data_IF_898689397075
#
_entry.id   IF_898689397075
#
_cell.length_a   1.000
_cell.length_b   1.000
_cell.length_c   1.000
_cell.angle_alpha   90.00
_cell.angle_beta   90.00
_cell.angle_gamma   90.00
#
_symmetry.space_group_name_H-M   'P 1'
#
loop_
_entity.id
_entity.type
_entity.pdbx_description
1 polymer ?
#
# COMPACT_ATOMS: atom_id res chain seq x y z
N UNK A 1 19.49 -18.66 -9.70
CA UNK A 1 20.03 -18.64 -10.80
C UNK A 1 19.55 -20.76 -11.13
N UNK A 2 20.68 -20.87 -10.26
CA UNK A 2 20.60 -23.07 -10.61
C UNK A 2 19.07 -23.85 -10.25
N UNK A 3 18.20 -23.05 -9.81
CA UNK A 3 16.67 -23.14 -9.41
C UNK A 3 15.92 -22.84 -10.22
N UNK A 4 16.06 -21.49 -10.71
CA UNK A 4 15.12 -21.88 -12.46
C UNK A 4 15.84 -22.03 -13.38
N UNK A 5 15.18 -22.76 -14.09
CA UNK A 5 15.32 -23.62 -14.88
C UNK A 5 16.45 -23.20 -16.43
N UNK A 6 16.99 -21.95 -16.20
CA UNK A 6 17.64 -21.05 -17.47
C UNK A 6 18.69 -21.84 -17.81
N UNK A 7 19.19 -23.37 -17.14
CA UNK A 7 20.61 -23.29 -17.45
C UNK A 7 20.09 -24.90 -17.68
N UNK A 8 20.39 -25.12 -19.45
CA UNK A 8 19.95 -26.68 -19.95
C UNK A 8 21.17 -27.89 -20.13
N UNK A 9 22.13 -27.12 -19.80
CA UNK A 9 23.60 -27.57 -20.01
C UNK A 9 23.62 -28.23 -18.94
N UNK A 10 24.28 -29.32 -18.64
CA UNK A 10 24.80 -29.95 -17.29
C UNK A 10 25.84 -29.56 -16.70
N UNK A 11 27.09 -29.41 -17.76
CA UNK A 11 28.49 -28.69 -17.56
C UNK A 11 28.27 -27.48 -16.62
N UNK A 12 27.49 -26.45 -17.38
CA UNK A 12 27.21 -25.24 -16.60
C UNK A 12 26.51 -25.26 -15.40
N UNK A 13 25.75 -26.47 -15.08
CA UNK A 13 24.94 -26.74 -13.71
C UNK A 13 26.65 -27.02 -12.97
N UNK A 14 27.37 -28.16 -13.42
CA UNK A 14 28.69 -28.42 -12.52
C UNK A 14 29.34 -27.52 -12.45
N UNK A 15 29.43 -26.48 -13.34
CA UNK A 15 30.64 -25.00 -13.18
C UNK A 15 29.85 -24.51 -11.85
N UNK A 16 28.71 -24.18 -12.26
CA UNK A 16 28.04 -23.38 -10.92
C UNK A 16 27.57 -23.77 -9.93
N UNK A 17 28.04 -25.29 -9.92
CA UNK A 17 27.65 -25.42 -8.36
C UNK A 17 29.02 -25.70 -7.85
N UNK A 18 29.90 -25.75 -8.63
CA UNK A 18 31.50 -25.61 -7.96
C UNK A 18 31.83 -24.78 -7.79
N UNK A 19 31.13 -23.92 -8.35
CA UNK A 19 31.59 -21.73 -7.76
C UNK A 19 30.54 -21.79 -6.83
N UNK A 20 29.46 -22.32 -6.59
CA UNK A 20 28.80 -22.27 -5.44
C UNK A 20 29.51 -22.81 -3.89
N UNK A 21 29.86 -24.28 -3.96
CA UNK A 21 30.64 -24.64 -3.44
C UNK A 21 32.05 -24.01 -2.71
N UNK A 22 32.72 -23.47 -3.61
CA UNK A 22 34.13 -22.59 -3.14
C UNK A 22 33.26 -21.51 -2.48
N UNK A 23 32.51 -20.51 -3.26
CA UNK A 23 31.99 -19.13 -2.21
C UNK A 23 31.25 -20.12 -0.95
N UNK A 24 30.59 -20.64 -1.10
CA UNK A 24 30.27 -21.03 0.18
C UNK A 24 31.35 -21.95 1.28
N UNK A 25 32.61 -21.81 1.05
CA UNK A 25 33.55 -22.93 1.72
C UNK A 25 34.54 -21.58 2.47
N UNK A 26 34.26 -21.66 3.47
CA UNK A 26 35.59 -20.67 4.09
C UNK A 26 36.82 -19.94 3.69
N UNK A 27 37.10 -20.83 2.93
CA UNK A 27 38.72 -20.57 1.87
C UNK A 27 38.38 -19.17 0.78
N UNK A 28 36.95 -18.98 0.56
CA UNK A 28 36.76 -17.86 -0.36
C UNK A 28 36.88 -16.44 0.20
N UNK A 29 37.11 -16.58 1.70
CA UNK A 29 37.21 -15.13 2.13
C UNK A 29 35.86 -14.32 2.27
N UNK A 30 35.07 -14.96 1.62
CA UNK A 30 33.54 -13.74 1.30
C UNK A 30 32.59 -14.70 2.97
N UNK A 31 33.46 -13.44 4.01
CA UNK A 31 32.69 -13.78 5.24
C UNK A 31 31.20 -13.30 5.59
N UNK A 32 30.68 -13.83 5.73
CA UNK A 32 29.50 -13.43 6.41
C UNK A 32 29.55 -12.98 7.43
N UNK A 33 28.45 -11.83 7.69
CA UNK A 33 28.86 -10.60 8.95
C UNK A 33 28.03 -11.30 10.07
N UNK A 34 28.86 -11.84 10.74
CA UNK A 34 28.64 -13.03 12.03
C UNK A 34 28.25 -12.39 12.85
N UNK A 35 28.34 -11.42 13.21
CA UNK A 35 28.36 -10.49 14.43
C UNK A 35 28.61 -9.21 14.56
N UNK A 36 27.69 -8.41 15.49
CA UNK A 36 27.84 -6.90 15.37
C UNK A 36 29.28 -6.45 16.19
N UNK A 37 29.77 -4.75 16.28
CA UNK A 37 30.71 -4.50 16.60
C UNK A 37 31.40 -4.77 18.25
N UNK A 38 32.35 -4.22 19.10
CA UNK A 38 32.71 -4.42 19.66
C UNK A 38 32.18 -4.70 21.02
N UNK A 39 31.39 -2.62 20.51
CA UNK A 39 30.79 -2.16 21.38
C UNK A 39 29.57 -2.18 21.41
N UNK A 40 28.54 -3.18 21.15
CA UNK A 40 26.90 -2.90 20.60
C UNK A 40 26.90 -3.68 22.23
N UNK A 41 27.49 -4.06 22.59
CA UNK A 41 27.23 -3.97 24.54
C UNK A 41 27.21 -2.71 25.59
N UNK A 42 27.52 -2.45 25.13
CA UNK A 42 27.86 -1.03 25.56
C UNK A 42 27.00 0.08 25.47
N UNK A 43 26.81 0.13 23.90
CA UNK A 43 25.51 0.56 23.20
C UNK A 43 24.36 0.75 23.57
N UNK A 44 24.25 -0.82 23.82
CA UNK A 44 22.92 -1.51 24.17
C UNK A 44 22.62 -1.10 25.81
N UNK A 45 23.23 -1.12 26.80
CA UNK A 45 23.48 -0.72 28.15
C UNK A 45 23.47 0.48 28.56
N UNK A 46 24.12 1.60 27.47
CA UNK A 46 23.90 2.73 27.72
C UNK A 46 22.41 2.93 27.31
N UNK A 47 21.92 2.81 26.01
CA UNK A 47 20.27 2.88 25.88
C UNK A 47 19.57 2.81 26.74
N UNK A 48 19.61 1.31 27.62
CA UNK A 48 19.25 0.43 28.31
C UNK A 48 18.32 1.55 29.58
N UNK A 49 19.67 2.14 29.67
CA UNK A 49 20.11 3.22 31.25
C UNK A 49 19.48 4.80 30.58
N UNK A 50 19.44 4.59 29.73
CA UNK A 50 18.93 6.13 29.08
C UNK A 50 19.96 6.70 29.39
N UNK A 51 21.38 6.54 29.08
CA UNK A 51 22.47 7.13 29.10
C UNK A 51 22.49 8.51 27.27
N UNK A 52 22.70 9.67 27.33
CA UNK A 52 23.13 9.84 26.43
C UNK A 52 24.05 9.54 25.44
N UNK A 53 23.76 9.21 23.81
CA UNK A 53 24.46 8.89 22.51
C UNK A 53 24.93 10.02 22.17
N UNK A 54 26.33 10.50 22.15
CA UNK A 54 26.87 11.21 21.03
C UNK A 54 27.08 10.53 19.86
N UNK A 55 25.96 11.24 18.29
CA UNK A 55 26.42 10.75 17.01
C UNK A 55 27.55 10.78 16.79
N UNK A 56 28.48 11.64 17.58
CA UNK A 56 29.45 11.55 16.64
C UNK A 56 31.10 10.67 17.12
N UNK A 57 30.19 9.68 18.26
CA UNK A 57 31.12 8.75 18.48
C UNK A 57 31.51 7.67 18.18
N UNK A 58 32.93 6.83 18.03
CA UNK A 58 32.91 6.08 17.39
C UNK A 58 31.95 4.11 17.34
N UNK A 59 31.73 4.51 18.81
CA UNK A 59 30.77 3.61 19.55
C UNK A 59 29.40 3.40 18.12
N UNK A 60 28.83 4.64 18.33
CA UNK A 60 27.81 4.76 17.38
C UNK A 60 27.81 4.81 15.99
N UNK A 61 28.61 5.36 15.43
CA UNK A 61 29.13 5.41 13.87
C UNK A 61 29.54 3.47 13.64
N UNK A 62 29.98 2.73 14.75
CA UNK A 62 30.68 1.43 14.19
C UNK A 62 29.32 0.91 14.39
N UNK A 63 28.18 1.03 15.46
CA UNK A 63 26.89 0.28 15.81
C UNK A 63 25.91 0.33 14.40
N UNK A 64 26.39 1.86 13.33
CA UNK A 64 25.51 2.08 12.36
C UNK A 64 26.43 1.25 11.41
N UNK A 65 27.57 1.20 11.10
CA UNK A 65 28.14 1.02 9.99
C UNK A 65 27.94 -0.61 9.96
N UNK A 66 28.29 -1.30 10.95
CA UNK A 66 27.69 -2.87 11.48
C UNK A 66 26.56 -3.10 11.08
N UNK A 67 25.49 -2.15 11.94
CA UNK A 67 23.71 -2.49 10.89
C UNK A 67 23.88 -2.14 9.14
N UNK A 68 24.55 -1.33 8.81
CA UNK A 68 24.30 -1.17 7.38
C UNK A 68 24.88 -2.59 6.63
N UNK A 69 25.85 -3.21 7.48
CA UNK A 69 26.43 -4.50 6.73
C UNK A 69 25.55 -5.71 6.83
N UNK A 70 25.19 -5.59 8.10
CA UNK A 70 23.81 -6.67 8.80
C UNK A 70 22.48 -6.64 7.54
N UNK A 71 22.53 -5.64 6.76
CA UNK A 71 21.25 -4.94 5.87
C UNK A 71 21.10 -5.49 4.71
N UNK A 72 22.76 -5.87 3.88
CA UNK A 72 23.29 -6.04 3.01
C UNK A 72 23.26 -7.57 2.94
N UNK A 73 23.80 -8.19 4.17
CA UNK A 73 23.22 -9.83 4.50
C UNK A 73 21.93 -9.93 4.65
N UNK A 74 21.28 -9.52 4.97
CA UNK A 74 19.87 -9.88 5.16
C UNK A 74 19.48 -9.59 3.72
N UNK A 75 19.66 -8.71 3.17
CA UNK A 75 19.37 -8.98 1.26
C UNK A 75 19.57 -10.14 0.87
N UNK A 76 20.56 -10.65 0.89
CA UNK A 76 21.51 -12.01 0.43
C UNK A 76 20.34 -12.86 0.89
N UNK A 77 20.70 -12.87 2.51
CA UNK A 77 19.41 -14.33 2.70
C UNK A 77 18.32 -14.26 2.19
N UNK A 78 17.45 -12.95 2.26
CA UNK A 78 16.62 -13.39 1.44
C UNK A 78 16.18 -13.69 0.56
N UNK A 79 17.03 -13.17 -0.30
CA UNK A 79 17.49 -12.85 -1.93
C UNK A 79 17.68 -14.62 -2.48
N UNK A 80 18.41 -15.25 -1.76
CA UNK A 80 18.72 -16.66 -1.43
C UNK A 80 17.54 -17.65 -1.35
N UNK A 81 17.01 -17.62 -0.23
CA UNK A 81 15.61 -18.00 0.25
C UNK A 81 14.20 -18.15 -0.60
N UNK A 82 14.47 -16.49 -1.01
CA UNK A 82 13.06 -16.47 -2.12
C UNK A 82 13.18 -16.93 -3.49
N UNK A 83 14.63 -17.06 -3.60
CA UNK A 83 14.82 -17.28 -5.41
C UNK A 83 14.45 -16.20 -6.32
N UNK A 84 14.40 -14.54 -5.83
CA UNK A 84 14.04 -13.68 -6.13
C UNK A 84 14.99 -12.35 -5.84
N UNK A 85 14.76 -11.40 -6.49
CA UNK A 85 15.38 -10.04 -6.16
C UNK A 85 15.00 -9.48 -5.06
N UNK A 86 16.07 -9.24 -3.94
CA UNK A 86 15.69 -8.53 -2.64
C UNK A 86 16.72 -7.43 -2.46
N UNK A 87 16.04 -6.14 -2.22
CA UNK A 87 17.21 -5.03 -2.62
C UNK A 87 16.37 -4.15 -1.05
N UNK A 88 17.38 -3.61 -0.40
CA UNK A 88 17.20 -2.17 1.04
C UNK A 88 16.24 -1.05 -0.10
N UNK A 89 15.27 -1.28 0.76
CA UNK A 89 14.62 0.28 0.27
C UNK A 89 15.30 1.59 0.50
N UNK A 90 15.92 2.64 0.06
CA UNK A 90 16.47 3.46 0.49
C UNK A 90 15.99 4.88 0.06
N UNK A 91 16.52 6.03 0.67
CA UNK A 91 16.42 7.40 -0.17
C UNK A 91 17.76 7.43 -1.04
N UNK A 92 17.04 8.26 -2.41
CA UNK A 92 18.23 8.31 -3.34
C UNK A 92 19.26 9.10 -3.00
N UNK A 93 19.68 10.03 -2.34
CA UNK A 93 20.35 10.40 -1.32
C UNK A 93 21.18 9.76 -1.10
N UNK A 94 20.62 8.90 -0.54
CA UNK A 94 21.67 7.56 0.78
C UNK A 94 22.21 6.78 -0.18
N UNK A 95 21.86 6.22 -1.39
CA UNK A 95 22.37 5.39 -2.44
C UNK A 95 23.93 6.29 -3.14
N UNK A 96 23.62 7.75 -3.33
CA UNK A 96 24.58 8.32 -3.88
C UNK A 96 26.07 8.79 -2.65
N UNK A 97 25.40 8.62 -1.61
CA UNK A 97 26.06 9.45 -0.38
C UNK A 97 25.98 8.46 0.49
N UNK A 98 26.94 7.54 1.00
CA UNK A 98 27.36 6.99 2.11
C UNK A 98 27.50 7.11 3.13
N UNK A 99 28.53 7.92 3.00
CA UNK A 99 29.17 9.17 4.27
C UNK A 99 27.46 9.65 4.96
N UNK A 100 26.91 10.28 3.90
CA UNK A 100 25.64 11.47 4.73
C UNK A 100 24.60 10.07 5.18
N UNK A 101 24.21 9.05 5.16
CA UNK A 101 23.19 7.81 5.00
C UNK A 101 23.94 7.33 6.17
N UNK A 102 24.90 7.26 6.84
CA UNK A 102 25.87 7.03 7.99
C UNK A 102 25.54 8.10 9.16
N UNK A 103 25.33 9.63 8.72
CA UNK A 103 25.75 10.73 9.53
C UNK A 103 24.08 10.65 9.82
N UNK A 104 23.05 10.33 9.11
CA UNK A 104 21.66 10.87 9.08
C UNK A 104 21.20 9.60 9.90
N UNK A 105 21.51 8.17 9.47
CA UNK A 105 20.87 7.21 10.22
C UNK A 105 21.95 7.12 11.70
N UNK A 106 22.80 7.84 12.33
CA UNK A 106 23.59 8.24 13.66
C UNK A 106 22.70 9.08 14.37
N UNK A 107 22.33 10.30 13.18
CA UNK A 107 21.54 11.10 13.91
C UNK A 107 19.67 11.02 14.21
N UNK A 108 19.81 9.91 13.50
CA UNK A 108 18.42 9.68 13.65
C UNK A 108 17.99 8.46 15.08
N UNK A 109 19.12 7.75 14.89
CA UNK A 109 19.75 6.27 16.58
C UNK A 109 19.45 7.24 17.69
N UNK A 110 20.08 8.58 17.64
CA UNK A 110 20.22 9.28 19.03
C UNK A 110 19.28 9.81 19.11
N UNK A 111 18.36 10.17 18.35
CA UNK A 111 16.99 10.56 18.52
C UNK A 111 15.88 9.54 19.45
N UNK A 112 15.73 8.26 18.50
CA UNK A 112 14.94 7.18 18.73
C UNK A 112 16.18 5.83 18.81
N UNK A 113 16.36 5.19 20.18
CA UNK A 113 17.21 4.10 19.80
C UNK A 113 16.99 3.19 19.16
N UNK A 114 16.64 3.10 17.82
CA UNK A 114 16.00 1.58 17.12
C UNK A 114 17.10 2.09 15.63
N UNK A 115 17.23 0.68 14.92
CA UNK A 115 17.76 0.10 13.81
C UNK A 115 16.45 -0.12 13.21
N UNK A 116 16.63 0.69 12.16
CA UNK A 116 15.26 0.45 11.20
C UNK A 116 15.74 -0.30 9.73
N UNK A 117 15.36 -0.75 8.80
CA UNK A 117 15.59 -1.19 7.45
C UNK A 117 14.29 -1.51 6.99
N UNK A 118 14.07 -0.87 5.54
CA UNK A 118 12.93 -1.64 4.83
C UNK A 118 13.74 -2.49 3.86
N UNK A 119 12.81 -3.64 3.65
CA UNK A 119 13.35 -4.16 2.54
C UNK A 119 12.53 -4.85 1.37
N UNK A 120 12.91 -4.65 -0.03
CA UNK A 120 11.97 -4.33 -1.05
C UNK A 120 12.03 -6.28 -1.78
N UNK A 121 11.41 -6.64 -1.16
CA UNK A 121 11.01 -8.04 -2.50
C UNK A 121 10.18 -8.14 -3.45
N UNK A 122 10.34 -8.20 -4.75
CA UNK A 122 9.61 -8.10 -5.90
C UNK A 122 8.27 -8.83 -5.70
N UNK A 123 7.48 -8.40 -6.28
CA UNK A 123 5.84 -8.64 -6.49
C UNK A 123 5.31 -9.26 -4.80
N UNK A 124 6.62 -9.14 -3.74
CA UNK A 124 5.22 -8.97 -2.37
C UNK A 124 4.73 -7.77 -2.05
N UNK A 125 3.18 -8.08 -1.59
CA UNK A 125 2.35 -7.72 -1.13
C UNK A 125 2.69 -5.78 -0.34
N UNK A 126 3.80 -5.79 0.13
CA UNK A 126 4.12 -4.68 0.37
C UNK A 126 6.39 -4.50 0.96
N UNK A 127 6.48 -3.68 1.26
CA UNK A 127 7.94 -4.27 1.88
C UNK A 127 8.10 -4.23 2.86
N UNK A 128 8.94 -5.21 3.24
CA UNK A 128 9.69 -5.54 4.57
C UNK A 128 10.16 -4.83 5.31
N UNK A 129 9.67 -4.14 6.58
CA UNK A 129 10.17 -3.64 7.68
C UNK A 129 10.64 -4.18 8.52
N UNK A 130 11.95 -3.80 9.27
CA UNK A 130 12.73 -4.68 9.93
C UNK A 130 13.15 -3.59 10.78
N UNK A 131 12.60 -3.38 12.33
CA UNK A 131 13.24 -2.41 13.23
C UNK A 131 13.72 -3.86 14.69
N UNK A 132 14.84 -3.33 14.98
CA UNK A 132 15.28 -3.65 16.34
C UNK A 132 15.40 -2.05 17.24
N UNK A 133 14.40 -2.37 18.23
CA UNK A 133 14.68 -1.68 19.46
C UNK A 133 15.47 -2.20 20.66
N UNK A 134 16.48 -1.06 21.10
CA UNK A 134 17.36 -1.34 21.53
C UNK A 134 16.86 -1.09 23.04
N UNK A 135 16.37 -0.29 23.24
CA UNK A 135 15.37 0.18 24.73
C UNK A 135 14.47 -1.19 25.13
N UNK A 136 13.68 -1.39 24.18
CA UNK A 136 12.74 -2.99 24.36
C UNK A 136 13.66 -3.98 24.65
N UNK A 137 14.56 -4.17 24.00
CA UNK A 137 15.49 -5.17 22.85
C UNK A 137 14.57 -6.42 22.74
N UNK A 138 13.94 -5.82 21.47
CA UNK A 138 13.06 -6.65 20.90
C UNK A 138 13.35 -6.00 19.38
N UNK A 139 13.32 -7.35 18.64
CA UNK A 139 13.08 -7.10 17.27
C UNK A 139 11.65 -7.24 16.33
N UNK A 140 11.16 -6.32 15.45
CA UNK A 140 10.11 -6.34 14.90
C UNK A 140 9.81 -6.48 13.38
N UNK A 141 9.32 -6.98 13.14
CA UNK A 141 9.20 -7.35 11.64
C UNK A 141 7.94 -7.19 11.11
N UNK A 142 7.53 -6.24 10.02
CA UNK A 142 6.14 -5.83 9.60
C UNK A 142 6.21 -5.89 8.53
N UNK A 143 4.63 -5.64 7.88
CA UNK A 143 4.26 -5.53 6.55
C UNK A 143 2.72 -4.65 6.69
N UNK A 144 3.37 -3.55 5.71
CA UNK A 144 2.32 -2.32 5.99
C UNK A 144 1.52 -2.63 4.67
N UNK A 145 -0.01 -2.81 4.95
CA UNK A 145 -0.84 -2.52 3.74
C UNK A 145 -1.60 -1.74 4.39
N UNK A 146 -2.43 -1.28 2.43
CA UNK A 146 -3.05 -0.32 2.39
C UNK A 146 -4.84 -1.73 2.68
N UNK A 147 -5.94 -0.73 3.39
CA UNK A 147 -6.84 -1.38 3.93
C UNK A 147 -7.70 -1.23 2.41
N UNK A 148 -8.54 -2.36 1.62
CA UNK A 148 -9.34 -2.55 1.10
C UNK A 148 -10.59 -1.51 1.34
N UNK A 149 -10.65 -0.67 0.37
CA UNK A 149 -11.51 0.71 -0.11
C UNK A 149 -12.56 0.13 -0.30
N UNK A 150 -13.19 -1.12 -0.64
CA UNK A 150 -14.50 -1.08 -0.77
C UNK A 150 -15.10 -1.80 0.59
N UNK A 151 -14.27 -2.10 1.23
CA UNK A 151 -15.10 -2.36 2.71
C UNK A 151 -14.57 -1.00 3.58
N UNK A 152 -16.23 -1.11 4.42
CA UNK A 152 -16.78 0.23 5.11
C UNK A 152 -16.19 0.54 6.63
N UNK A 153 -16.57 -1.11 7.38
CA UNK A 153 -16.40 -1.23 8.90
C UNK A 153 -14.81 -2.24 8.73
N UNK A 154 -14.33 -1.80 9.91
CA UNK A 154 -13.05 -1.91 10.68
C UNK A 154 -13.12 -3.32 10.64
N UNK A 155 -14.19 -4.18 11.05
CA UNK A 155 -14.22 -5.42 11.42
C UNK A 155 -13.97 -6.34 10.24
N UNK A 156 -14.56 -5.27 9.05
CA UNK A 156 -14.50 -6.23 7.78
C UNK A 156 -12.99 -5.85 7.17
N UNK A 157 -12.21 -4.72 7.41
CA UNK A 157 -11.48 -5.01 6.94
C UNK A 157 -9.76 -6.39 7.43
N UNK A 158 -10.37 -6.10 8.70
CA UNK A 158 -9.76 -7.26 9.92
C UNK A 158 -9.94 -8.69 9.16
N UNK A 159 -10.94 -8.88 9.01
CA UNK A 159 -11.68 -10.19 8.46
C UNK A 159 -10.87 -10.03 6.85
N UNK A 160 -10.31 -9.55 6.16
CA UNK A 160 -9.92 -9.73 4.96
C UNK A 160 -8.39 -9.86 5.47
N UNK A 161 -7.74 -9.32 6.21
CA UNK A 161 -6.24 -9.75 6.41
C UNK A 161 -6.02 -11.24 7.22
N UNK A 162 -7.29 -11.49 8.11
CA UNK A 162 -7.02 -12.42 8.73
C UNK A 162 -8.11 -13.49 8.13
N UNK A 163 -7.96 -13.72 7.13
CA UNK A 163 -8.50 -14.80 5.80
C UNK A 163 -7.59 -15.00 5.23
N UNK A 164 -6.05 -14.32 4.64
CA UNK A 164 -4.87 -14.43 4.30
C UNK A 164 -4.17 -15.23 5.38
N UNK A 165 -4.16 -15.03 6.63
CA UNK A 165 -3.37 -15.42 8.06
C UNK A 165 -3.92 -16.59 8.47
N UNK A 166 -4.71 -17.49 7.81
CA UNK A 166 -5.21 -18.84 8.63
C UNK A 166 -3.88 -19.84 8.92
N UNK A 167 -2.69 -19.90 8.27
CA UNK A 167 -2.31 -20.49 8.28
C UNK A 167 -0.84 -20.28 9.38
N UNK A 168 -0.95 -19.07 9.70
CA UNK A 168 0.16 -18.70 10.06
C UNK A 168 0.01 -19.23 11.55
N UNK A 169 1.09 -19.38 12.34
CA UNK A 169 1.05 -19.57 13.72
C UNK A 169 0.15 -17.92 14.72
N UNK A 170 -0.17 -18.31 14.97
CA UNK A 170 -0.92 -16.83 15.86
C UNK A 170 0.38 -16.28 17.39
N UNK A 171 1.37 -16.89 17.58
CA UNK A 171 2.19 -17.05 18.46
C UNK A 171 3.19 -16.04 18.02
N UNK A 172 3.55 -14.79 18.82
CA UNK A 172 4.39 -13.64 18.27
C UNK A 172 3.87 -12.34 17.55
N UNK A 173 2.61 -12.90 16.39
CA UNK A 173 1.94 -11.78 15.72
C UNK A 173 0.91 -10.98 16.16
N UNK A 174 1.24 -10.10 16.20
CA UNK A 174 0.56 -9.24 16.19
C UNK A 174 -0.52 -8.40 14.91
N UNK A 175 -1.26 -7.81 14.65
CA UNK A 175 -1.82 -6.51 13.71
C UNK A 175 -1.90 -5.24 14.37
N UNK A 176 -1.87 -4.29 13.96
CA UNK A 176 -1.88 -3.15 14.22
C UNK A 176 -2.17 -2.17 12.93
N UNK A 177 -3.83 -1.65 13.50
CA UNK A 177 -4.87 -0.96 12.57
C UNK A 177 -4.35 0.50 12.85
N UNK A 178 -3.91 1.56 11.34
CA UNK A 178 -3.92 2.96 11.83
C UNK A 178 -4.95 3.53 10.68
N UNK A 179 -5.88 4.68 11.50
CA UNK A 179 -6.41 5.62 10.95
C UNK A 179 -6.03 6.75 10.25
N UNK A 180 -6.82 7.21 9.74
CA UNK A 180 -6.30 8.42 9.03
C UNK A 180 -6.31 9.36 10.11
N UNK A 181 -5.49 10.85 10.06
CA UNK A 181 -5.43 12.10 10.63
C UNK A 181 -4.49 11.12 12.30
N UNK A 182 -4.78 12.20 12.97
CA UNK A 182 -4.30 12.37 14.48
C UNK A 182 -5.28 10.73 15.35
N UNK A 183 -5.59 10.11 14.37
CA UNK A 183 -6.53 8.64 15.68
C UNK A 183 -5.87 8.29 15.73
N UNK A 184 -6.34 7.31 16.87
CA UNK A 184 -6.00 6.21 17.98
C UNK A 184 -5.26 4.85 16.95
N UNK A 185 -4.03 4.08 16.72
CA UNK A 185 -3.54 3.62 16.13
C UNK A 185 -4.31 2.29 17.25
N UNK A 186 -5.02 1.17 17.05
CA UNK A 186 -4.83 -0.16 17.66
C UNK A 186 -4.09 -1.29 17.41
N UNK A 187 -3.83 -1.84 18.59
CA UNK A 187 -2.83 -2.81 17.97
C UNK A 187 -2.87 -4.66 18.95
N UNK A 188 -3.70 -5.02 18.09
CA UNK A 188 -3.72 -6.64 18.74
C UNK A 188 -3.75 -7.80 18.42
N UNK A 189 -3.13 -8.58 19.11
CA UNK A 189 -2.75 -9.80 18.90
C UNK A 189 -3.93 -10.97 18.47
N UNK A 190 -3.03 -11.93 17.12
CA UNK A 190 -3.30 -12.28 16.19
C UNK A 190 -4.71 -13.70 16.53
N UNK A 191 -4.21 -14.19 17.96
CA UNK A 191 -5.15 -15.07 18.70
C UNK A 191 -6.18 -14.37 18.86
N UNK A 192 -6.39 -13.20 19.86
CA UNK A 192 -7.36 -12.98 20.04
C UNK A 192 -8.31 -12.66 18.74
N UNK A 193 -7.94 -11.91 17.35
CA UNK A 193 -8.70 -11.47 16.79
C UNK A 193 -8.95 -12.60 15.81
N UNK A 194 -8.87 -13.62 15.92
CA UNK A 194 -9.36 -14.71 15.06
C UNK A 194 -10.77 -15.41 15.70
N UNK A 195 -10.76 -14.57 17.28
CA UNK A 195 -11.83 -15.21 18.01
C UNK A 195 -13.05 -13.73 17.61
N UNK A 196 -11.87 -12.77 17.98
CA UNK A 196 -13.04 -11.68 18.22
C UNK A 196 -11.90 -10.13 17.02
N UNK A 197 -12.49 -10.44 16.05
CA UNK A 197 -12.66 -9.28 15.20
C UNK A 197 -12.82 -7.93 15.47
N UNK A 198 -13.45 -7.70 16.21
CA UNK A 198 -14.14 -5.98 16.82
C UNK A 198 -13.28 -5.35 17.78
N UNK A 199 -12.13 -6.85 18.32
CA UNK A 199 -11.32 -6.08 19.05
C UNK A 199 -9.64 -4.74 18.56
N UNK A 200 -10.06 -4.90 17.48
CA UNK A 200 -9.09 -4.11 16.49
C UNK A 200 -9.97 -2.43 16.05
N UNK A 201 -11.44 -2.50 16.49
CA UNK A 201 -12.26 -1.01 16.31
C UNK A 201 -11.45 -0.05 17.29
N UNK A 202 -11.82 0.95 17.14
CA UNK A 202 -11.62 1.88 17.92
C UNK A 202 -12.42 2.31 19.29
N UNK A 203 -12.76 2.24 20.19
CA UNK A 203 -13.56 3.27 21.42
C UNK A 203 -13.76 4.46 21.26
N UNK A 204 -12.84 5.32 20.36
CA UNK A 204 -12.64 7.21 20.70
C UNK A 204 -12.90 7.70 19.28
N UNK A 205 -13.00 6.52 17.90
CA UNK A 205 -13.67 6.72 16.77
C UNK A 205 -14.25 6.23 15.71
N UNK A 206 -15.29 6.97 14.88
CA UNK A 206 -16.16 6.28 14.27
C UNK A 206 -15.48 6.11 12.73
N UNK A 207 -13.96 6.35 12.73
CA UNK A 207 -13.20 6.01 11.24
C UNK A 207 -12.70 4.92 11.20
N UNK A 208 -12.94 4.28 10.16
CA UNK A 208 -12.32 3.05 9.62
C UNK A 208 -10.77 3.25 9.30
N UNK A 209 -9.79 1.79 9.56
CA UNK A 209 -8.83 1.86 9.55
C UNK A 209 -8.46 2.16 8.08
N UNK A 210 -7.71 3.06 7.60
CA UNK A 210 -7.14 3.17 6.18
C UNK A 210 -5.83 2.14 5.77
N UNK A 211 -4.98 1.72 6.88
CA UNK A 211 -3.98 0.85 6.96
C UNK A 211 -3.64 0.16 8.01
N UNK A 212 -3.63 -1.57 7.66
CA UNK A 212 -3.19 -2.82 8.06
C UNK A 212 -1.94 -3.36 8.13
N UNK A 213 -1.35 -3.37 9.41
CA UNK A 213 -0.13 -3.85 9.58
C UNK A 213 -0.04 -4.65 10.41
N UNK A 214 1.02 -5.86 9.59
CA UNK A 214 1.16 -7.40 10.25
C UNK A 214 2.48 -7.01 10.83
N UNK A 215 2.49 -7.74 12.14
CA UNK A 215 3.63 -7.33 13.03
C UNK A 215 4.26 -8.44 13.77
N UNK A 216 5.43 -9.00 13.97
CA UNK A 216 5.81 -10.10 14.00
C UNK A 216 7.21 -9.36 15.34
N UNK A 217 6.75 -9.68 16.66
CA UNK A 217 7.56 -9.26 18.06
C UNK A 217 8.54 -10.27 18.40
N UNK A 218 9.50 -10.12 18.72
CA UNK A 218 10.57 -10.87 19.23
C UNK A 218 10.88 -10.27 20.44
N UNK A 219 11.12 -10.87 21.55
CA UNK A 219 11.78 -10.44 23.07
C UNK A 219 12.91 -11.19 23.38
N UNK A 220 14.27 -10.72 23.17
CA UNK A 220 15.47 -11.01 23.01
C UNK A 220 15.85 -11.04 24.55
N UNK A 221 15.66 -10.00 25.41
CA UNK A 221 15.94 -9.82 26.58
C UNK A 221 16.99 -9.46 26.87
N UNK A 222 17.83 -10.43 27.90
CA UNK A 222 19.34 -10.13 28.21
C UNK A 222 19.95 -11.17 26.88
N UNK A 223 19.69 -11.36 25.90
CA UNK A 223 20.47 -12.13 24.58
C UNK A 223 20.84 -10.79 23.75
N UNK A 224 20.02 -10.00 23.70
CA UNK A 224 19.82 -8.71 22.83
C UNK A 224 21.34 -8.41 22.67
N UNK A 225 22.14 -8.61 24.21
CA UNK A 225 23.46 -7.68 24.59
C UNK A 225 24.90 -9.02 23.52
N UNK A 226 24.28 -9.94 23.30
CA UNK A 226 25.00 -11.20 22.83
C UNK A 226 25.14 -10.29 21.12
N UNK A 227 26.82 -10.07 20.52
CA UNK A 227 27.08 -9.69 19.49
C UNK A 227 26.76 -10.64 18.52
N UNK A 228 27.03 -11.53 18.42
CA UNK A 228 26.45 -12.69 17.10
C UNK A 228 25.08 -13.04 17.86
N UNK A 229 24.44 -13.53 18.96
CA UNK A 229 22.92 -14.08 18.99
C UNK A 229 22.30 -12.96 18.88
N UNK A 230 22.34 -11.65 18.60
CA UNK A 230 21.74 -10.57 18.23
C UNK A 230 21.13 -11.27 16.18
N UNK A 231 22.55 -10.94 15.59
CA UNK A 231 22.67 -11.94 14.44
C UNK A 231 21.79 -12.65 14.17
N UNK A 232 22.59 -13.89 14.96
CA UNK A 232 21.78 -15.35 14.45
C UNK A 232 20.03 -14.70 14.86
N UNK A 233 19.79 -14.58 15.74
CA UNK A 233 18.18 -14.46 15.74
C UNK A 233 17.78 -13.27 15.00
N UNK A 234 18.26 -12.54 14.47
CA UNK A 234 17.83 -11.16 13.25
C UNK A 234 17.48 -12.28 12.15
N UNK A 235 18.41 -13.03 11.60
CA UNK A 235 18.49 -14.04 10.80
C UNK A 235 17.58 -15.12 10.87
N UNK A 236 16.92 -15.51 12.04
CA UNK A 236 16.06 -16.57 12.17
C UNK A 236 14.43 -16.05 11.54
N UNK A 237 14.77 -14.49 12.56
CA UNK A 237 13.35 -13.32 12.51
C UNK A 237 12.84 -13.47 11.52
N UNK A 238 13.76 -12.30 10.16
CA UNK A 238 13.27 -11.99 9.13
C UNK A 238 12.76 -13.42 8.19
N UNK A 239 13.46 -14.36 7.92
CA UNK A 239 12.82 -15.26 6.34
C UNK A 239 11.32 -16.02 7.75
N UNK A 240 11.27 -16.45 8.92
CA UNK A 240 10.38 -16.66 9.86
C UNK A 240 9.11 -15.81 9.49
N UNK A 241 9.44 -14.55 9.60
CA UNK A 241 7.95 -13.81 9.53
C UNK A 241 7.68 -14.01 8.03
N UNK A 242 8.79 -13.91 7.18
CA UNK A 242 8.33 -13.38 5.74
C UNK A 242 7.39 -14.93 5.36
N UNK A 243 8.24 -16.46 5.83
CA UNK A 243 7.33 -17.57 5.42
C UNK A 243 6.07 -17.53 6.26
N UNK A 244 6.16 -17.14 7.14
CA UNK A 244 4.65 -17.48 8.44
C UNK A 244 3.63 -17.14 7.49
N UNK A 245 3.91 -15.61 7.31
CA UNK A 245 2.98 -14.60 7.07
C UNK A 245 2.90 -13.47 5.79
N UNK A 246 4.12 -13.38 5.43
CA UNK A 246 4.47 -12.58 4.36
C UNK A 246 4.27 -12.68 2.94
N UNK A 247 4.71 -14.05 2.83
CA UNK A 247 4.02 -14.75 1.52
C UNK A 247 2.70 -14.88 1.26
N UNK A 248 1.98 -14.39 2.39
CA UNK A 248 0.43 -15.02 2.21
C UNK A 248 -0.13 -13.68 2.31
N UNK A 249 0.60 -13.13 2.34
CA UNK A 249 -0.40 -11.54 2.16
C UNK A 249 -0.43 -11.19 0.71
N UNK A 250 -1.62 -10.35 0.69
CA UNK A 250 -1.44 -10.14 -0.98
C UNK A 250 -2.25 -8.43 -0.98
N UNK A 251 -1.66 -7.63 -1.72
CA UNK A 251 -2.29 -6.08 -1.65
C UNK A 251 -3.57 -5.71 -1.84
N UNK A 252 -4.11 -5.06 -1.77
CA UNK A 252 -5.64 -4.61 -2.32
C UNK A 252 -5.43 -4.46 -3.64
N UNK A 253 -5.89 -4.83 -4.25
CA UNK A 253 -5.98 -3.97 -5.85
C UNK A 253 -8.29 -3.84 -6.09
N UNK A 254 -8.19 -2.92 -6.64
CA UNK A 254 -9.55 -2.50 -7.22
C UNK A 254 -10.21 -3.28 -7.87
N UNK A 255 -11.53 -3.78 -8.07
CA UNK A 255 -11.97 -4.70 -9.10
C UNK A 255 -11.77 -3.91 -10.56
N UNK A 256 -11.29 -4.86 -11.64
CA UNK A 256 -11.45 -4.18 -13.19
C UNK A 256 -12.76 -3.05 -13.32
N UNK A 257 -12.85 -1.76 -14.07
CA UNK A 257 -13.95 -1.61 -14.21
C UNK A 257 -14.84 -2.24 -15.18
N UNK A 258 -16.25 -2.06 -14.94
CA UNK A 258 -16.93 -3.28 -16.00
C UNK A 258 -17.51 -2.18 -16.89
N UNK A 259 -17.42 -2.77 -18.32
CA UNK A 259 -18.76 -2.06 -19.28
C UNK A 259 -19.84 -1.83 -18.98
N UNK A 260 -20.21 -0.94 -19.17
CA UNK A 260 -21.76 -0.93 -18.59
C UNK A 260 -22.73 -1.51 -20.04
N UNK A 261 -22.88 -3.01 -19.77
CA UNK A 261 -23.73 -3.07 -20.65
C UNK A 261 -25.27 -2.20 -20.56
N UNK A 262 -25.82 -2.21 -21.47
CA UNK A 262 -27.11 -1.26 -21.44
C UNK A 262 -28.46 -1.90 -20.80
N UNK A 263 -28.47 -3.00 -20.41
CA UNK A 263 -29.38 -3.63 -19.76
C UNK A 263 -29.17 -3.92 -18.00
N UNK A 264 -29.02 -3.08 -17.87
CA UNK A 264 -29.43 -2.50 -16.02
C UNK A 264 -30.35 -1.77 -15.87
N UNK A 265 -31.89 -2.16 -15.10
CA UNK A 265 -32.27 -1.01 -14.74
C UNK A 265 -31.30 -0.05 -13.40
N UNK A 266 -31.48 0.96 -13.08
CA UNK A 266 -30.63 1.37 -12.21
C UNK A 266 -31.18 0.71 -10.79
N UNK A 267 -30.33 0.11 -9.98
CA UNK A 267 -30.82 -0.17 -8.84
C UNK A 267 -30.93 0.81 -7.91
N UNK A 268 -31.74 1.79 -7.67
CA UNK A 268 -32.29 2.62 -6.90
C UNK A 268 -31.37 2.34 -5.34
N UNK A 269 -30.11 2.62 -4.96
CA UNK A 269 -29.81 2.83 -3.33
C UNK A 269 -30.95 3.34 -2.58
N UNK A 270 -30.73 2.87 -1.80
CA UNK A 270 -31.83 3.75 -0.63
C UNK A 270 -31.80 4.71 -0.36
N UNK A 271 -30.82 5.95 -0.31
CA UNK A 271 -30.45 6.75 0.37
C UNK A 271 -30.72 7.88 0.35
N UNK A 272 -31.84 8.25 -1.10
CA UNK A 272 -32.69 9.19 -1.37
C UNK A 272 -34.09 9.76 -1.41
N UNK A 273 -34.88 8.35 -0.97
CA UNK A 273 -36.26 8.37 -0.73
C UNK A 273 -36.74 9.89 0.15
N UNK A 274 -35.61 9.74 1.47
CA UNK A 274 -36.00 10.41 2.70
C UNK A 274 -36.03 11.71 2.21
N UNK A 275 -35.17 12.29 1.67
CA UNK A 275 -35.14 13.78 1.31
C UNK A 275 -36.18 14.18 0.10
N UNK A 276 -36.97 13.74 -0.67
CA UNK A 276 -38.25 13.73 -1.51
C UNK A 276 -39.44 13.80 -0.78
N UNK A 277 -39.90 12.89 -0.39
CA UNK A 277 -41.06 13.06 0.92
C UNK A 277 -41.12 13.77 1.62
N UNK A 278 -39.48 14.98 2.21
CA UNK A 278 -40.06 16.36 2.90
C UNK A 278 -40.10 17.59 2.21
N UNK A 279 -39.71 17.57 1.14
CA UNK A 279 -39.92 18.89 -0.12
C UNK A 279 -41.11 18.66 -0.52
N UNK A 280 -41.78 17.51 -0.63
CA UNK A 280 -43.30 17.48 -1.23
C UNK A 280 -44.40 17.94 -0.22
N UNK A 281 -43.84 17.69 1.44
CA UNK A 281 -44.59 18.23 2.39
C UNK A 281 -44.72 19.70 2.54
N UNK A 282 -43.66 20.33 2.06
CA UNK A 282 -43.88 21.71 2.52
C UNK A 282 -44.57 22.72 1.45
N UNK A 283 -45.18 22.45 0.27
CA UNK A 283 -46.22 23.10 -0.88
C UNK A 283 -47.29 23.15 -0.43
N UNK A 284 -48.15 22.20 0.31
CA UNK A 284 -49.23 22.94 0.76
C UNK A 284 -49.64 23.41 2.02
N UNK A 285 -49.45 24.45 1.87
CA UNK A 285 -49.60 25.74 2.59
C UNK A 285 -50.98 26.38 1.79
N UNK A 286 -51.83 26.74 2.14
CA UNK A 286 -52.92 27.52 1.03
C UNK A 286 -52.88 29.14 2.05
N UNK A 287 -52.46 29.96 1.34
CA UNK A 287 -52.59 31.78 1.86
C UNK A 287 -54.11 32.06 2.23
N UNK A 288 -54.54 32.93 3.10
CA UNK A 288 -55.60 33.05 3.86
C UNK A 288 -56.63 34.20 2.57
N UNK A 289 -57.67 33.54 1.83
CA UNK A 289 -58.54 34.44 1.34
C UNK A 289 -59.69 35.11 2.26
N UNK A 290 -59.77 36.78 1.87
CA UNK A 290 -60.20 37.44 2.51
C UNK A 290 -61.52 38.22 1.46
N UNK A 291 -62.87 38.03 1.63
CA UNK A 291 -63.52 38.64 0.48
C UNK A 291 -64.17 40.00 0.53
N UNK A 292 -64.21 41.03 -0.33
CA UNK A 292 -64.93 41.92 -0.91
C UNK A 292 -64.94 41.45 -2.73
N UNK A 293 -66.11 42.54 -2.16
CA UNK A 293 -67.33 42.78 -3.32
C UNK A 293 -67.01 42.93 -4.81
N UNK A 294 -67.42 42.12 -5.90
CA UNK A 294 -67.76 42.86 -7.06
C UNK A 294 -67.53 44.19 -7.76
N UNK A 295 -67.55 43.89 -9.40
CA UNK A 295 -68.33 44.74 -9.74
C UNK A 295 -67.56 44.41 -11.39
N UNK A 296 -68.56 43.88 -12.34
CA UNK A 296 -68.44 44.22 -14.22
C UNK A 296 -67.73 43.53 -14.78
N UNK A 297 -67.66 42.44 -15.71
CA UNK A 297 -69.11 42.14 -16.41
C UNK A 297 -68.06 42.19 -17.66
N UNK A 298 -68.38 41.39 -18.60
CA UNK A 298 -68.54 40.94 -20.21
C UNK A 298 -67.48 40.29 -20.64
N UNK A 299 -67.14 39.64 -21.56
CA UNK A 299 -68.36 38.91 -22.43
C UNK A 299 -66.82 37.52 -23.24
N UNK A 300 -67.39 35.94 -23.33
CA UNK A 300 -67.50 35.84 -24.71
C UNK A 300 -67.38 34.37 -24.62
N UNK A 301 -68.30 33.45 -24.80
CA UNK A 301 -68.25 31.91 -25.94
C UNK A 301 -67.42 31.29 -25.77
N UNK A 302 -67.27 29.92 -24.95
CA UNK A 302 -67.46 28.57 -25.66
C UNK A 302 -66.90 27.96 -26.47
N UNK A 303 -65.95 26.75 -26.24
CA UNK A 303 -65.36 25.77 -26.84
C UNK A 303 -66.50 24.98 -27.40
N UNK A 304 -66.08 24.45 -28.74
CA UNK A 304 -66.96 23.31 -28.90
C UNK A 304 -66.28 21.84 -29.66
N UNK A 305 -66.18 21.24 -29.70
CA UNK A 305 -65.08 20.35 -29.76
C UNK A 305 -64.87 19.85 -30.97
N UNK A 306 -63.93 18.66 -31.47
CA UNK A 306 -64.60 17.00 -32.30
C UNK A 306 -62.78 16.43 -32.07
N UNK A 307 -62.81 15.35 -31.49
CA UNK A 307 -62.41 14.19 -31.78
C UNK A 307 -62.05 13.71 -32.70
N UNK A 308 -60.45 12.66 -33.35
CA UNK A 308 -60.67 11.86 -34.45
C UNK A 308 -59.80 10.97 -34.05
N UNK A 309 -59.99 9.35 -33.76
CA UNK A 309 -59.48 8.11 -34.06
C UNK A 309 -58.19 8.39 -34.93
N UNK A 310 -58.07 7.10 -34.36
CA UNK A 310 -56.68 5.86 -35.14
C UNK A 310 -56.98 5.02 -36.41
N UNK A 311 -56.65 4.48 -37.38
CA UNK A 311 -56.06 3.44 -37.08
C UNK A 311 -54.49 3.53 -37.66
N UNK A 312 -54.26 1.54 -37.59
CA UNK A 312 -52.61 0.86 -37.51
C UNK A 312 -52.65 0.56 -38.74
N UNK A 313 -51.25 0.27 -39.18
CA UNK A 313 -50.53 -0.51 -40.04
C UNK A 313 -50.41 -0.06 -41.35
N UNK A 314 -48.61 -0.32 -42.00
CA UNK A 314 -48.86 -0.62 -43.12
C UNK A 314 -46.95 -1.48 -42.90
N UNK A 315 -46.54 -2.53 -43.51
CA UNK A 315 -45.67 -3.18 -44.01
C UNK A 315 -44.78 -2.91 -45.30
N UNK A 316 -43.81 -2.45 -45.47
CA UNK A 316 -42.73 -2.99 -46.54
C UNK A 316 -41.85 -2.12 -46.89
N UNK A 317 -40.08 -2.85 -47.26
CA UNK A 317 -39.52 -2.56 -48.14
C UNK A 317 -37.80 -2.87 -47.76
N UNK A 318 -37.63 -3.57 -47.78
CA UNK A 318 -36.50 -4.28 -48.32
C UNK A 318 -34.92 -3.00 -48.75
N UNK A 319 -34.01 -3.31 -48.59
CA UNK A 319 -32.83 -3.53 -49.47
C UNK A 319 -31.92 -3.86 -49.49
N UNK A 320 -30.89 -5.48 -49.28
CA UNK A 320 -29.61 -6.19 -49.39
C UNK A 320 -28.48 -4.94 -49.83
N UNK A 321 -27.34 -5.03 -48.75
CA UNK A 321 -25.96 -4.71 -49.45
C UNK A 321 -24.86 -6.18 -49.33
N UNK A 322 -24.44 -6.86 -50.60
CA UNK A 322 -23.44 -7.46 -50.63
C UNK A 322 -22.04 -7.87 -49.69
N UNK A 323 -21.66 -8.78 -49.21
CA UNK A 323 -20.12 -8.79 -49.00
C UNK A 323 -19.49 -8.67 -49.80
N UNK A 324 -18.46 -8.03 -50.06
CA UNK A 324 -17.44 -8.40 -51.42
C UNK A 324 -15.93 -8.24 -50.81
N UNK A 325 -15.16 -9.21 -50.50
CA UNK A 325 -14.20 -9.48 -50.18
C UNK A 325 -13.01 -9.82 -51.62
N UNK A 326 -11.99 -8.87 -51.61
CA UNK A 326 -11.03 -9.83 -52.58
C UNK A 326 -9.63 -8.64 -52.22
N UNK A 327 -8.56 -8.84 -52.95
CA UNK A 327 -7.29 -9.12 -51.48
C UNK A 327 -6.10 -8.18 -52.26
N UNK A 328 -4.92 -8.41 -51.43
CA UNK A 328 -3.59 -8.20 -52.12
C UNK A 328 -2.94 -6.69 -52.88
N UNK A 329 -1.88 -6.09 -52.59
CA UNK A 329 -0.89 -6.20 -53.01
C UNK A 329 0.05 -5.04 -52.84
N UNK A 330 1.10 -4.85 -52.57
CA UNK A 330 2.30 -4.00 -52.67
C UNK A 330 2.29 -2.65 -52.90
N UNK A 331 3.14 -2.00 -51.77
CA UNK A 331 4.73 -1.83 -51.98
C UNK A 331 4.57 0.14 -52.18
N UNK A 332 5.94 0.58 -51.10
CA UNK A 332 6.64 1.55 -50.94
C UNK A 332 6.34 2.73 -49.96
N UNK A 333 6.92 2.89 -49.06
CA UNK A 333 7.09 4.17 -48.09
C UNK A 333 7.59 5.06 -48.41
N UNK A 334 8.41 6.23 -47.55
CA UNK A 334 8.38 6.42 -46.10
C UNK A 334 7.79 7.67 -45.43
N UNK A 335 8.33 7.96 -44.30
CA UNK A 335 8.68 8.79 -43.51
C UNK A 335 7.66 10.04 -42.85
N UNK A 336 7.86 9.71 -41.34
CA UNK A 336 8.11 11.02 -40.84
C UNK A 336 6.99 12.41 -40.42
N UNK A 337 7.09 12.75 -39.16
CA UNK A 337 6.53 14.42 -38.29
C UNK A 337 5.38 14.29 -38.80
N UNK A 338 4.92 14.61 -37.34
CA UNK A 338 4.45 15.99 -36.68
C UNK A 338 3.82 17.22 -37.31
N UNK A 339 2.58 17.52 -37.00
CA UNK A 339 1.73 18.81 -37.04
C UNK A 339 1.06 18.68 -35.89
N UNK A 340 0.86 19.37 -34.43
CA UNK A 340 1.16 20.77 -34.61
C UNK A 340 -0.46 21.52 -34.68
N UNK A 341 -1.53 21.70 -33.46
CA UNK A 341 -1.96 22.74 -33.04
C UNK A 341 -2.49 22.65 -31.79
N UNK A 342 -2.47 23.24 -30.60
CA UNK A 342 -2.37 24.73 -30.54
C UNK A 342 -3.65 25.46 -29.86
N UNK A 343 -3.81 25.42 -28.10
CA UNK A 343 -4.45 26.52 -27.83
C UNK A 343 -5.18 26.41 -26.54
N UNK A 344 -5.42 26.82 -25.36
CA UNK A 344 -4.72 28.03 -24.86
C UNK A 344 -5.17 27.77 -23.66
N UNK A 345 -3.82 27.92 -22.60
CA UNK A 345 -4.55 28.14 -21.65
C UNK A 345 -4.04 29.52 -20.28
N UNK A 346 -5.04 29.72 -20.05
CA UNK A 346 -4.71 31.80 -19.13
C UNK A 346 -3.72 30.96 -17.84
N UNK A 347 -3.00 31.76 -17.47
CA UNK A 347 -2.21 32.44 -16.10
C UNK A 347 -2.29 33.56 -15.92
N UNK A 348 -2.89 33.74 -15.19
CA UNK A 348 -2.40 35.17 -14.41
C UNK A 348 -1.72 35.01 -13.01
N UNK A 349 -0.41 35.82 -13.58
CA UNK A 349 0.30 36.15 -12.40
C UNK A 349 0.86 37.75 -11.95
N UNK A 350 0.28 37.71 -10.76
CA UNK A 350 0.48 38.76 -9.96
C UNK A 350 2.40 39.29 -9.57
N UNK A 351 2.74 40.60 -10.16
CA UNK A 351 3.90 40.99 -10.58
C UNK A 351 4.09 41.87 -8.84
N UNK A 352 5.59 41.26 -8.23
CA UNK A 352 6.20 42.81 -6.81
C UNK A 352 6.94 42.85 -7.45
N UNK A 353 6.37 44.48 -7.20
CA UNK A 353 7.30 45.61 -7.66
C UNK A 353 8.57 46.50 -6.06
N UNK A 354 9.52 46.50 -6.37
CA UNK A 354 10.35 46.67 -4.96
C UNK A 354 10.92 48.55 -5.11
N UNK A 355 10.83 48.78 -3.81
CA UNK A 355 12.25 49.42 -3.29
C UNK A 355 11.70 51.20 -3.29
N UNK A 356 12.66 51.47 -2.55
CA UNK A 356 12.95 52.97 -1.63
C UNK A 356 11.77 53.40 -0.52
N UNK A 357 12.08 53.78 0.45
CA UNK A 357 13.47 54.57 1.15
C UNK A 357 14.06 54.30 2.36
#
# INVERSE_FOLDING_TARGET
MLKNDGVDDGDQVFILSEILRYLESEKSGINHFDQMNSEWKDVVNKVKSNAPLAKASDDVQNTIAAWHQEQRDLCLIMSRLTVSDVSLKLKNDHRLDPAKRLKDDADAFCKAPSLQCSLNIINAAADLDVTADLQRRMIYCSMHLTAPKDKQSTKARTNWILRQLKKTDPKGFYIRATRPGKAEATYQALKDLRDSPELLDSDTSNTAATALEVVYEIDLAGKFNGRKVFVEELEKAVPHFYQEAGQLLKAWAPPPPKIATSDSEPEESCVNKQRLEAITQKRHKPLPYTPETCLFGFTHKTIDQRNRHIPKNCIRGHNAWKVVINPTATGRGPCLCSRHTGGIALVAVGLTGGLFT
#
